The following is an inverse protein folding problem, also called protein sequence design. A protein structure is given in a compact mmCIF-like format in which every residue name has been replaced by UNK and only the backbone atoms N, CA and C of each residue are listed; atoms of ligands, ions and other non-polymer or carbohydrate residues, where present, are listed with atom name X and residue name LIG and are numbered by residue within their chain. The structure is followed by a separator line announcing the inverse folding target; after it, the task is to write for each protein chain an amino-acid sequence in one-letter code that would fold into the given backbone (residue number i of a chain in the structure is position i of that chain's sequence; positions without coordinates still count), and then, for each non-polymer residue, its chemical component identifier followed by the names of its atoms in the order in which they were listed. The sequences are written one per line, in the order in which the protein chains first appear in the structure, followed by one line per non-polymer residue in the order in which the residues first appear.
data_IF_163990851781
#
_entry.id   IF_163990851781
#
_cell.length_a   1.000
_cell.length_b   1.000
_cell.length_c   1.000
_cell.angle_alpha   90.00
_cell.angle_beta   90.00
_cell.angle_gamma   90.00
#
_symmetry.space_group_name_H-M   'P 1'
#
loop_
_entity.id
_entity.type
_entity.pdbx_description
1 polymer ?
#
# COMPACT_ATOMS: atom_id res chain seq x y z
N UNK A 1 7.03 -23.10 10.16
CA UNK A 1 6.24 -22.90 8.86
C UNK A 1 5.46 -22.02 8.23
N UNK A 2 5.86 -21.09 7.91
CA UNK A 2 4.87 -19.75 7.43
C UNK A 2 4.20 -20.15 6.28
N UNK A 3 3.24 -19.96 5.78
CA UNK A 3 2.49 -19.97 4.70
C UNK A 3 2.30 -18.60 4.19
N UNK A 4 2.14 -18.43 2.73
CA UNK A 4 1.41 -17.29 1.91
C UNK A 4 0.10 -17.68 2.61
N UNK A 5 -1.17 -16.46 2.65
CA UNK A 5 -2.13 -16.43 2.77
C UNK A 5 -2.99 -16.78 1.42
N UNK A 6 -2.15 -16.01 0.52
CA UNK A 6 -3.24 -16.23 -1.06
C UNK A 6 -2.18 -17.22 -1.48
N UNK A 7 -1.50 -18.15 -1.64
CA UNK A 7 -1.11 -19.10 -2.78
C UNK A 7 -0.06 -19.64 -1.72
N UNK A 8 -0.34 -20.38 -0.30
CA UNK A 8 -0.37 -21.63 0.38
C UNK A 8 1.42 -22.15 0.76
N UNK A 9 2.40 -21.66 -0.27
CA UNK A 9 3.54 -21.50 -0.53
C UNK A 9 4.21 -21.61 0.85
N UNK A 10 5.66 -21.98 1.02
CA UNK A 10 6.08 -21.69 2.33
C UNK A 10 6.70 -20.80 1.75
N UNK A 11 7.15 -19.86 3.25
CA UNK A 11 8.25 -18.68 3.04
C UNK A 11 9.37 -19.47 3.79
N UNK A 12 10.50 -20.01 2.40
CA UNK A 12 11.35 -20.98 2.42
C UNK A 12 12.54 -19.98 1.18
N UNK A 13 12.12 -19.89 0.40
CA UNK A 13 13.08 -19.62 -0.68
C UNK A 13 13.00 -18.12 -1.33
N UNK A 14 12.48 -16.98 -1.02
CA UNK A 14 11.87 -15.80 -1.80
C UNK A 14 12.05 -14.68 -0.64
N UNK A 15 12.46 -13.88 -1.00
CA UNK A 15 12.86 -12.65 -0.59
C UNK A 15 11.15 -12.15 -0.16
N UNK A 16 11.09 -12.20 0.86
CA UNK A 16 9.47 -11.77 1.50
C UNK A 16 9.14 -9.82 1.15
N UNK A 17 7.86 -10.27 0.24
CA UNK A 17 7.33 -8.84 -0.52
C UNK A 17 6.14 -8.69 0.17
N UNK A 18 6.55 -7.82 1.58
CA UNK A 18 5.92 -7.20 1.93
C UNK A 18 4.60 -6.21 2.04
N UNK A 19 3.54 -6.04 1.56
CA UNK A 19 2.70 -4.91 1.35
C UNK A 19 2.34 -4.07 2.62
N UNK A 20 2.86 -2.74 2.29
CA UNK A 20 2.71 -1.83 3.36
C UNK A 20 1.44 -0.97 3.11
N UNK A 21 0.36 -1.15 3.70
CA UNK A 21 -0.19 -0.34 3.73
C UNK A 21 -0.90 0.32 4.61
N UNK A 22 -1.25 1.88 3.67
CA UNK A 22 -1.77 3.06 5.15
C UNK A 22 -0.57 3.35 5.30
N UNK A 23 0.09 4.04 4.80
CA UNK A 23 0.61 4.80 4.96
C UNK A 23 -0.09 6.64 5.39
N UNK A 24 0.65 7.07 6.55
CA UNK A 24 -0.12 8.37 6.48
C UNK A 24 1.07 9.27 6.18
N UNK A 25 1.17 9.56 5.05
CA UNK A 25 1.93 10.93 4.43
C UNK A 25 1.93 12.13 4.52
N UNK A 26 2.57 13.19 4.76
CA UNK A 26 3.02 14.54 4.25
C UNK A 26 3.75 14.80 3.31
N UNK A 27 3.78 15.88 1.99
CA UNK A 27 4.40 15.64 1.46
C UNK A 27 5.10 17.53 1.29
N UNK A 28 6.35 17.56 1.18
CA UNK A 28 7.16 18.79 1.47
C UNK A 28 7.56 19.37 0.22
N UNK A 29 7.31 20.00 -0.52
CA UNK A 29 7.29 20.58 -2.14
C UNK A 29 8.95 21.17 -1.85
N UNK A 30 9.98 20.96 -2.51
CA UNK A 30 10.74 21.80 -2.88
C UNK A 30 11.16 21.89 -4.49
N UNK A 31 11.25 22.35 -5.08
CA UNK A 31 11.46 22.73 -6.73
C UNK A 31 11.44 21.56 -7.60
N UNK A 32 9.73 21.15 -6.92
CA UNK A 32 8.75 19.98 -7.61
C UNK A 32 9.40 18.95 -7.14
N UNK A 33 10.60 18.45 -6.82
CA UNK A 33 10.37 17.29 -5.89
C UNK A 33 9.74 16.95 -4.48
N UNK A 34 9.29 15.91 -3.96
CA UNK A 34 8.46 16.30 -2.82
C UNK A 34 9.38 15.27 -1.73
N UNK A 35 9.85 16.15 -0.97
CA UNK A 35 10.52 15.10 0.67
C UNK A 35 9.23 14.12 0.77
N UNK A 36 9.13 13.37 1.23
CA UNK A 36 7.85 12.74 2.19
C UNK A 36 8.09 12.45 3.40
N UNK A 37 7.06 13.05 4.39
CA UNK A 37 7.62 12.48 5.43
C UNK A 37 6.23 11.18 5.94
N UNK A 38 7.13 10.26 6.61
CA UNK A 38 5.68 9.10 6.61
C UNK A 38 5.31 9.08 7.86
N UNK A 39 4.08 9.97 8.24
CA UNK A 39 3.89 9.84 9.88
C UNK A 39 3.61 8.43 10.71
N UNK A 40 2.83 7.16 9.97
CA UNK A 40 2.50 5.90 10.27
C UNK A 40 2.60 5.28 9.14
N UNK A 41 2.73 3.94 9.07
CA UNK A 41 2.28 3.15 8.34
C UNK A 41 1.94 2.06 9.03
N UNK A 42 1.29 0.93 8.06
CA UNK A 42 0.69 -0.25 8.31
C UNK A 42 1.23 -1.16 7.54
N UNK A 43 1.03 -2.63 8.22
CA UNK A 43 0.94 -3.80 7.21
C UNK A 43 -0.11 -4.25 7.07
N UNK A 44 -1.12 -4.39 5.80
CA UNK A 44 -1.70 -5.13 5.52
C UNK A 44 -1.90 -6.76 5.20
N UNK A 45 -0.97 -6.86 4.78
CA UNK A 45 -0.70 -8.31 4.73
C UNK A 45 0.97 -9.05 3.79
N UNK A 46 1.68 -10.27 4.00
CA UNK A 46 2.74 -10.47 3.58
C UNK A 46 2.31 -11.79 2.59
N UNK A 47 3.19 -11.34 1.64
CA UNK A 47 2.62 -12.25 0.13
C UNK A 47 3.84 -13.01 -0.38
N UNK A 48 3.93 -14.45 -1.05
CA UNK A 48 5.00 -15.20 -1.50
C UNK A 48 5.49 -14.65 -2.57
N UNK A 49 4.51 -13.35 -3.78
CA UNK A 49 4.96 -12.65 -5.03
C UNK A 49 4.64 -11.88 -5.36
N UNK A 50 4.77 -10.97 -6.20
CA UNK A 50 4.20 -9.97 -6.67
C UNK A 50 3.23 -9.64 -7.00
N UNK A 51 2.75 -10.96 -7.80
CA UNK A 51 1.66 -11.18 -8.35
C UNK A 51 0.37 -11.15 -7.72
N UNK A 52 0.74 -11.95 -6.18
CA UNK A 52 0.05 -12.48 -4.86
C UNK A 52 -0.46 -11.07 -4.46
N UNK A 53 0.49 -10.23 -4.33
CA UNK A 53 0.80 -8.50 -3.43
C UNK A 53 -0.39 -8.16 -4.36
N UNK A 54 -0.31 -7.67 -5.63
CA UNK A 54 -0.78 -7.45 -6.41
C UNK A 54 -2.41 -7.49 -6.82
N UNK A 55 -2.71 -8.77 -6.80
CA UNK A 55 -3.92 -9.49 -6.67
C UNK A 55 -4.98 -9.13 -5.71
N UNK A 56 -4.04 -8.91 -4.55
CA UNK A 56 -4.57 -8.66 -3.49
C UNK A 56 -4.72 -7.10 -3.38
N UNK A 57 -3.94 -6.41 -3.53
CA UNK A 57 -4.49 -4.93 -3.26
C UNK A 57 -5.47 -4.30 -4.87
N UNK A 58 -5.41 -4.98 -5.87
CA UNK A 58 -7.00 -4.90 -6.45
C UNK A 58 -7.76 -5.10 -5.71
N UNK A 59 -8.01 -6.23 -5.32
CA UNK A 59 -8.93 -6.91 -4.40
C UNK A 59 -9.55 -5.89 -3.25
N UNK A 60 -8.62 -5.02 -2.36
CA UNK A 60 -9.16 -4.31 -1.59
C UNK A 60 -9.41 -3.16 -2.33
N UNK A 61 -8.79 -2.00 -3.49
CA UNK A 61 -9.20 -1.40 -3.88
C UNK A 61 -10.56 -1.44 -4.23
N UNK A 62 -10.79 -2.47 -5.29
CA UNK A 62 -12.14 -2.93 -5.39
C UNK A 62 -13.33 -2.79 -4.64
N UNK A 63 -13.04 -3.34 -3.26
CA UNK A 63 -14.03 -3.92 -2.05
C UNK A 63 -14.35 -2.38 -1.54
N UNK A 64 -13.40 -1.08 -1.46
CA UNK A 64 -13.61 0.08 -0.75
C UNK A 64 -13.85 0.90 -2.06
N UNK A 65 -14.07 0.53 -3.06
CA UNK A 65 -14.77 1.73 -4.45
C UNK A 65 -13.32 2.52 -4.46
N UNK A 66 -12.69 2.19 -4.73
CA UNK A 66 -11.17 2.97 -5.14
C UNK A 66 -10.80 2.34 -5.80
N UNK A 67 -9.87 3.63 -7.11
CA UNK A 67 -8.65 3.41 -8.15
C UNK A 67 -7.19 3.72 -7.61
N UNK A 68 -6.14 2.96 -8.34
CA UNK A 68 -5.05 2.84 -8.22
C UNK A 68 -4.84 4.45 -9.11
N UNK A 69 -3.75 4.97 -8.78
CA UNK A 69 -3.14 6.56 -8.86
C UNK A 69 -2.50 6.43 -9.45
N UNK A 70 -1.38 7.69 -9.32
CA UNK A 70 -0.11 7.92 -10.07
C UNK A 70 0.79 6.97 -9.61
N UNK A 71 2.05 6.43 -10.06
CA UNK A 71 3.50 6.05 -9.42
C UNK A 71 3.90 6.89 -8.61
N UNK A 72 3.90 8.37 -9.38
CA UNK A 72 4.63 9.76 -8.79
C UNK A 72 3.59 10.25 -8.13
N UNK A 73 4.11 11.12 -6.84
CA UNK A 73 3.27 11.75 -6.27
C UNK A 73 3.71 12.77 -7.11
N UNK A 74 2.11 14.05 -6.45
CA UNK A 74 1.77 15.19 -6.80
C UNK A 74 1.75 16.04 -5.90
N UNK A 75 1.72 17.38 -6.27
CA UNK A 75 1.37 18.52 -5.22
C UNK A 75 -0.29 18.55 -5.06
N UNK A 76 -1.00 18.14 -5.62
CA UNK A 76 -2.07 18.02 -5.89
C UNK A 76 -2.60 17.08 -6.59
N UNK A 77 -3.45 15.70 -5.59
CA UNK A 77 -3.57 14.73 -6.25
C UNK A 77 -4.98 14.42 -6.20
N UNK A 78 -5.65 13.91 -6.65
CA UNK A 78 -7.08 13.17 -7.53
C UNK A 78 -7.31 11.86 -5.99
N UNK A 79 -8.26 11.82 -5.54
CA UNK A 79 -8.66 11.21 -4.17
C UNK A 79 -8.98 10.17 -4.98
N UNK A 80 -8.60 8.65 -5.02
CA UNK A 80 -8.79 7.35 -5.35
C UNK A 80 -10.64 6.83 -5.17
N UNK A 81 -11.12 7.58 -4.16
CA UNK A 81 -12.46 7.14 -4.10
C UNK A 81 -13.34 8.64 -4.38
N UNK A 82 -13.14 9.42 -3.63
CA UNK A 82 -14.60 10.72 -4.34
C UNK A 82 -14.06 11.25 -5.25
N UNK A 83 -12.39 11.33 -6.28
CA UNK A 83 -12.56 12.15 -7.23
C UNK A 83 -12.17 13.34 -7.44
N UNK A 84 -12.39 13.92 -6.20
CA UNK A 84 -11.75 15.04 -5.86
C UNK A 84 -10.27 15.76 -5.27
N UNK A 85 -9.73 16.34 -6.06
CA UNK A 85 -8.90 17.21 -5.47
C UNK A 85 -8.20 17.26 -4.67
N UNK A 86 -6.96 17.25 -3.92
CA UNK A 86 -6.70 17.37 -2.65
C UNK A 86 -5.36 17.63 -2.51
N UNK A 87 -4.41 18.46 -2.01
CA UNK A 87 -2.69 18.87 -1.95
C UNK A 87 -2.51 17.82 -0.79
N UNK A 88 -1.32 17.12 -1.60
CA UNK A 88 -0.73 16.76 -0.81
C UNK A 88 0.58 16.70 0.63
N UNK A 89 0.70 18.74 0.73
CA UNK A 89 1.09 18.78 1.83
C UNK A 89 -0.09 18.80 3.10
N UNK A 90 -1.08 18.27 2.93
CA UNK A 90 -2.30 18.20 3.90
C UNK A 90 -1.47 16.22 4.25
N UNK A 91 -1.82 16.00 5.35
CA UNK A 91 -2.06 14.23 6.28
C UNK A 91 -3.16 13.92 5.07
N UNK A 92 -2.78 12.64 4.62
CA UNK A 92 -3.39 11.89 3.45
C UNK A 92 -3.03 10.41 3.94
N UNK A 93 -3.92 9.73 2.81
CA UNK A 93 -3.07 8.07 3.00
C UNK A 93 -2.92 7.89 1.96
N UNK A 94 -1.66 6.81 1.82
CA UNK A 94 -1.73 6.21 0.66
C UNK A 94 -2.06 4.87 0.79
N UNK A 95 -2.03 3.66 0.26
CA UNK A 95 -2.13 2.62 -0.31
C UNK A 95 -0.61 1.90 -1.04
N UNK A 96 0.16 1.90 -0.84
CA UNK A 96 1.16 1.32 -1.77
C UNK A 96 2.30 -0.19 -1.88
N UNK A 97 2.22 -1.04 -2.72
CA UNK A 97 2.85 -2.24 -3.04
C UNK A 97 4.45 -1.86 -3.19
N UNK A 98 5.04 -1.97 -1.97
CA UNK A 98 6.66 -1.91 -1.67
C UNK A 98 7.08 -3.92 -1.70
N UNK A 99 8.50 -3.97 -2.17
CA UNK A 99 8.96 -4.87 -2.77
C UNK A 99 9.83 -4.85 -1.40
N UNK A 100 10.34 -5.54 -0.43
CA UNK A 100 11.37 -6.02 0.44
C UNK A 100 12.08 -7.43 -0.19
N UNK A 101 13.47 -6.77 0.50
CA UNK A 101 14.50 -7.61 0.40
C UNK A 101 15.70 -7.83 1.53
N UNK A 102 15.31 -9.07 2.02
CA UNK A 102 16.25 -9.35 3.20
C UNK A 102 15.68 -9.88 4.29
N UNK A 103 16.33 -9.90 5.35
CA UNK A 103 15.58 -10.33 7.20
C UNK A 103 15.22 -8.86 7.46
N UNK A 104 14.37 -9.49 8.47
CA UNK A 104 13.43 -8.40 9.16
C UNK A 104 14.21 -7.31 9.82
N UNK A 105 15.10 -7.31 9.76
CA UNK A 105 16.23 -6.22 10.51
C UNK A 105 17.36 -5.43 9.46
N UNK A 106 17.20 -5.98 8.37
CA UNK A 106 17.61 -5.60 7.49
C UNK A 106 17.06 -5.22 5.58
N UNK A 107 16.04 -4.93 5.44
CA UNK A 107 15.29 -5.40 4.02
C UNK A 107 15.67 -4.13 3.49
N UNK A 108 15.74 -4.06 2.14
CA UNK A 108 15.57 -2.77 1.55
C UNK A 108 14.49 -2.80 0.22
N UNK A 109 13.99 -1.28 0.63
CA UNK A 109 13.00 -1.32 -0.30
C UNK A 109 13.53 -1.54 -1.75
N UNK A 110 12.73 -2.44 -2.86
CA UNK A 110 12.99 -2.40 -3.61
C UNK A 110 11.99 -1.51 -5.01
N UNK A 111 10.75 -1.24 -4.50
CA UNK A 111 10.00 -0.92 -5.63
C UNK A 111 8.73 -0.68 -4.42
N UNK A 112 8.86 0.75 -5.17
CA UNK A 112 6.88 1.09 -4.60
C UNK A 112 6.35 1.19 -5.56
N UNK A 113 5.24 0.65 -6.12
CA UNK A 113 4.47 0.62 -7.31
C UNK A 113 2.81 0.35 -6.90
N UNK A 114 1.94 0.88 -7.70
CA UNK A 114 0.29 0.85 -7.87
C UNK A 114 0.24 2.25 -6.12
N UNK A 115 0.39 3.10 -6.33
CA UNK A 115 -0.15 4.00 -5.08
C UNK A 115 -1.76 4.37 -5.37
N UNK A 116 -2.58 3.97 -4.23
CA UNK A 116 -3.98 4.87 -4.37
C UNK A 116 -3.55 5.69 -2.93
N UNK A 117 -4.48 6.87 -3.88
CA UNK A 117 -4.09 8.19 -2.70
C UNK A 117 -5.67 8.62 -2.61
N UNK A 118 -5.20 9.02 -1.05
CA UNK A 118 -6.99 9.28 -0.44
C UNK A 118 -7.07 10.78 0.31
N UNK A 119 -7.77 11.55 -0.35
CA UNK A 119 -7.85 12.79 0.89
C UNK A 119 -8.61 12.39 2.02
N UNK A 120 -8.08 13.50 2.96
CA UNK A 120 -8.35 13.65 4.59
C UNK A 120 -9.51 13.21 4.60
N UNK A 121 -10.76 12.93 4.23
CA UNK A 121 -12.02 13.14 4.06
C UNK A 121 -12.29 11.24 4.04
N UNK A 122 -11.66 10.80 3.29
CA UNK A 122 -11.83 9.09 2.47
C UNK A 122 -10.61 8.68 3.65
N UNK A 123 -11.17 8.18 4.33
CA UNK A 123 -10.46 7.01 5.48
C UNK A 123 -10.60 5.92 4.83
N UNK A 124 -9.48 4.92 3.83
CA UNK A 124 -9.68 3.77 3.50
C UNK A 124 -9.70 2.97 5.25
N UNK A 125 -10.96 2.29 5.53
CA UNK A 125 -10.45 1.08 6.93
C UNK A 125 -9.86 -0.01 6.37
N UNK A 126 -8.52 0.13 7.36
CA UNK A 126 -7.68 -0.42 7.73
C UNK A 126 -8.26 -2.39 8.50
N UNK A 127 -9.40 -1.88 8.86
CA UNK A 127 -9.69 -3.46 9.49
C UNK A 127 -10.73 -4.77 9.21
N UNK A 128 -10.05 -4.18 7.73
CA UNK A 128 -10.67 -5.76 6.71
C UNK A 128 -8.81 -5.76 6.21
N UNK A 129 -8.06 -6.83 6.87
CA UNK A 129 -7.11 -6.98 6.21
C UNK A 129 -6.99 -7.34 4.64
N UNK A 130 -6.17 -7.40 4.17
CA UNK A 130 -6.32 -7.89 2.93
C UNK A 130 -6.07 -9.50 2.45
N UNK A 131 -6.32 -10.65 3.95
CA UNK A 131 -6.59 -11.96 3.88
C UNK A 131 -7.72 -12.04 4.75
N UNK A 132 -8.34 -11.16 5.59
CA UNK A 132 -10.16 -11.68 6.13
C UNK A 132 -10.79 -11.83 5.25
N UNK A 133 -10.88 -12.99 4.79
CA UNK A 133 -12.25 -13.29 4.19
C UNK A 133 -11.94 -14.80 3.53
N UNK A 134 -11.49 -15.86 3.57
CA UNK A 134 -11.38 -16.75 3.32
C UNK A 134 -11.14 -18.03 4.01
N UNK A 135 -12.37 -18.55 5.68
CA UNK A 135 -12.47 -19.28 6.28
C UNK A 135 -13.91 -19.04 6.90
N UNK A 136 -14.80 -19.74 6.28
CA UNK A 136 -16.37 -20.28 6.87
C UNK A 136 -17.66 -19.40 6.18
N UNK A 137 -17.91 -19.63 4.52
CA UNK A 137 -19.52 -20.31 4.92
C UNK A 137 -19.20 -21.36 3.57
#
# INVERSE_FOLDING_TARGET
MIKCNACGAAFGELATRTVFLDEIQVCHWSDNLPELEIQSAQVLGDFCCKSCASSALDRYLSKIGAIATWADVRPIETCAICAKDFSTERPHRTLTLSEETGPETGSEMLYRGYPARFCPDCTPRVGTAIGESWSQS
#
